data_IF_189375910297
#
_entry.id   IF_189375910297
#
_cell.length_a   1.000
_cell.length_b   1.000
_cell.length_c   1.000
_cell.angle_alpha   90.00
_cell.angle_beta   90.00
_cell.angle_gamma   90.00
#
_symmetry.space_group_name_H-M   'P 1'
#
loop_
_entity.id
_entity.type
_entity.pdbx_description
1 polymer ?
#
# COMPACT_ATOMS: atom_id res chain seq x y z
N UNK A 1 -4.71 14.75 14.34
CA UNK A 1 -5.55 15.86 13.32
C UNK A 1 -5.99 14.38 12.90
N UNK A 2 -7.08 14.87 12.29
CA UNK A 2 -7.69 13.33 11.26
C UNK A 2 -7.16 13.43 10.14
N UNK A 3 -6.78 12.23 9.19
CA UNK A 3 -6.86 12.57 7.98
C UNK A 3 -7.52 12.68 7.23
N UNK A 4 -7.06 13.55 5.95
CA UNK A 4 -7.78 14.24 5.36
C UNK A 4 -8.66 13.38 4.53
N UNK A 5 -10.05 13.86 3.83
CA UNK A 5 -10.32 13.42 2.66
C UNK A 5 -9.67 13.31 1.54
N UNK A 6 -9.47 12.36 0.77
CA UNK A 6 -8.50 11.91 -0.33
C UNK A 6 -10.21 11.52 -1.65
N UNK A 7 -9.95 12.41 -2.25
CA UNK A 7 -11.34 12.68 -3.46
C UNK A 7 -10.39 11.87 -4.76
N UNK A 8 -10.03 10.94 -4.96
CA UNK A 8 -9.87 9.75 -6.17
C UNK A 8 -10.52 10.35 -7.23
N UNK A 9 -10.04 10.76 -8.48
CA UNK A 9 -10.08 11.03 -9.56
C UNK A 9 -9.25 10.21 -10.43
N UNK A 10 -10.09 8.99 -11.22
CA UNK A 10 -9.38 8.20 -12.32
C UNK A 10 -9.15 8.51 -13.42
N UNK A 11 -7.81 8.70 -14.29
CA UNK A 11 -7.41 8.85 -15.69
C UNK A 11 -6.95 7.38 -16.03
N UNK A 12 -7.25 6.07 -16.45
CA UNK A 12 -7.26 4.99 -16.51
C UNK A 12 -6.39 4.70 -17.44
N UNK A 13 -5.11 4.09 -17.62
CA UNK A 13 -3.96 4.13 -18.39
C UNK A 13 -3.77 5.29 -19.13
N UNK A 14 -4.16 6.63 -19.33
CA UNK A 14 -3.94 8.21 -19.67
C UNK A 14 -2.33 8.29 -19.17
N UNK A 15 -1.47 8.76 -20.18
CA UNK A 15 -0.32 8.89 -19.87
C UNK A 15 1.17 8.31 -20.44
N UNK A 16 0.49 6.94 -19.94
CA UNK A 16 1.06 5.65 -20.18
C UNK A 16 1.98 5.06 -21.66
N UNK A 17 3.23 5.46 -21.92
CA UNK A 17 3.98 5.25 -23.44
C UNK A 17 3.68 3.78 -23.82
N UNK A 18 3.36 2.85 -22.33
CA UNK A 18 3.27 1.55 -22.95
C UNK A 18 2.35 0.57 -21.68
N UNK A 19 2.04 -0.67 -22.32
CA UNK A 19 1.60 -1.66 -20.73
C UNK A 19 2.07 -2.49 -20.12
N UNK A 20 2.25 -2.39 -19.26
CA UNK A 20 3.48 -3.15 -18.22
C UNK A 20 2.57 -4.60 -18.50
N UNK A 21 3.51 -5.48 -18.17
CA UNK A 21 2.90 -6.75 -18.19
C UNK A 21 1.52 -7.38 -16.96
N UNK A 22 1.41 -6.67 -16.36
CA UNK A 22 0.16 -6.91 -15.63
C UNK A 22 -1.00 -5.78 -15.53
N UNK A 23 -0.93 -4.77 -16.00
CA UNK A 23 -2.01 -3.71 -16.28
C UNK A 23 -2.98 -4.73 -17.10
N UNK A 24 -4.04 -4.02 -17.19
CA UNK A 24 -5.34 -4.43 -18.11
C UNK A 24 -6.65 -3.29 -18.04
N UNK A 25 -5.50 -1.72 -17.78
CA UNK A 25 -6.27 -0.95 -17.83
C UNK A 25 -6.81 -0.69 -19.52
N UNK A 26 -6.23 -1.05 -20.34
CA UNK A 26 -6.30 -0.49 -22.03
C UNK A 26 -8.10 -1.22 -22.47
N UNK A 27 -8.40 -2.78 -21.86
CA UNK A 27 -9.69 -2.81 -22.38
C UNK A 27 -10.28 -2.10 -21.66
N UNK A 28 -9.96 -1.89 -20.41
CA UNK A 28 -11.68 -1.22 -19.35
C UNK A 28 -11.38 0.48 -20.38
N UNK A 29 -10.62 0.65 -20.98
CA UNK A 29 -10.40 2.32 -21.60
C UNK A 29 -11.41 2.15 -22.77
N UNK A 30 -10.98 1.08 -23.41
CA UNK A 30 -11.46 0.87 -24.97
C UNK A 30 -13.19 0.67 -24.56
N UNK A 31 -13.68 0.40 -23.42
CA UNK A 31 -15.04 -0.24 -23.35
C UNK A 31 -15.81 1.48 -23.31
N UNK A 32 -14.64 2.44 -22.32
CA UNK A 32 -15.07 3.73 -22.28
C UNK A 32 -15.56 4.89 -22.79
N UNK A 33 -13.91 4.73 -23.85
CA UNK A 33 -13.94 5.50 -25.09
C UNK A 33 -14.53 5.65 -26.23
N UNK A 34 -15.95 5.77 -26.02
CA UNK A 34 -16.69 5.81 -27.27
C UNK A 34 -17.18 7.14 -27.13
N UNK A 35 -17.03 8.21 -26.02
CA UNK A 35 -17.61 9.93 -26.06
C UNK A 35 -17.06 10.18 -24.82
N UNK A 36 -15.30 10.32 -24.93
CA UNK A 36 -14.79 11.47 -23.96
C UNK A 36 -14.27 12.82 -24.34
N UNK A 37 -15.05 14.31 -24.77
CA UNK A 37 -14.26 15.26 -24.70
C UNK A 37 -14.09 15.93 -23.66
N UNK A 38 -12.76 17.00 -23.94
CA UNK A 38 -12.22 18.32 -22.82
C UNK A 38 -13.01 18.15 -22.21
N UNK A 39 -14.19 18.98 -22.46
CA UNK A 39 -15.71 19.55 -21.72
C UNK A 39 -16.58 18.48 -20.49
N UNK A 40 -16.40 17.03 -21.61
CA UNK A 40 -17.05 16.01 -20.43
C UNK A 40 -16.04 15.73 -19.41
N UNK A 41 -14.83 15.99 -19.33
CA UNK A 41 -13.94 15.70 -18.26
C UNK A 41 -13.96 16.73 -17.14
N UNK A 42 -14.20 17.74 -17.51
CA UNK A 42 -13.89 18.48 -16.52
C UNK A 42 -15.45 18.79 -15.88
N UNK A 43 -16.28 18.34 -16.21
CA UNK A 43 -17.89 17.96 -15.72
C UNK A 43 -17.70 17.00 -15.25
N UNK A 44 -17.39 15.49 -15.53
CA UNK A 44 -17.27 14.35 -14.56
C UNK A 44 -16.11 14.58 -13.00
N UNK A 45 -15.13 15.75 -13.79
CA UNK A 45 -14.18 16.02 -12.13
C UNK A 45 -15.01 16.23 -11.03
N UNK A 46 -16.34 17.97 -11.83
CA UNK A 46 -16.79 18.57 -10.94
C UNK A 46 -17.97 17.50 -10.63
N UNK A 47 -18.27 16.56 -10.81
CA UNK A 47 -19.33 15.60 -10.20
C UNK A 47 -19.07 14.78 -9.74
N UNK A 48 -17.66 13.94 -9.50
CA UNK A 48 -16.63 13.24 -9.03
C UNK A 48 -16.65 14.14 -7.13
N UNK A 49 -16.12 15.31 -7.59
CA UNK A 49 -15.83 16.31 -6.64
C UNK A 49 -17.47 16.65 -5.56
N UNK A 50 -18.08 17.05 -6.64
CA UNK A 50 -19.86 16.82 -5.60
C UNK A 50 -19.81 15.91 -4.48
N UNK A 51 -19.77 14.96 -5.42
CA UNK A 51 -20.20 12.82 -4.63
C UNK A 51 -19.41 13.06 -3.44
N UNK A 52 -17.93 13.46 -3.61
CA UNK A 52 -17.35 12.60 -2.46
C UNK A 52 -16.75 13.68 -1.06
N UNK A 53 -17.37 15.44 -1.48
CA UNK A 53 -17.02 16.47 0.09
C UNK A 53 -18.48 16.24 0.41
N UNK A 54 -19.69 15.31 0.15
CA UNK A 54 -21.04 14.74 1.15
C UNK A 54 -20.35 13.98 2.08
N UNK A 55 -18.80 13.19 1.69
CA UNK A 55 -18.52 12.30 2.78
C UNK A 55 -17.42 13.12 3.54
N UNK A 56 -17.17 14.65 3.49
CA UNK A 56 -16.20 15.25 3.75
C UNK A 56 -16.19 14.74 5.87
N UNK A 57 -17.32 14.68 6.29
CA UNK A 57 -17.89 14.78 7.69
C UNK A 57 -17.09 16.02 8.33
N UNK A 58 -16.26 15.80 9.36
CA UNK A 58 -15.31 16.87 10.40
C UNK A 58 -13.62 16.46 9.60
N UNK A 59 -13.56 16.08 8.82
CA UNK A 59 -12.27 16.98 8.01
C UNK A 59 -11.84 18.20 7.46
N UNK A 60 -10.86 18.48 7.92
CA UNK A 60 -10.77 19.70 7.68
C UNK A 60 -9.66 19.77 6.64
N UNK A 61 -9.13 18.95 6.13
CA UNK A 61 -8.67 18.89 4.82
C UNK A 61 -8.90 17.74 3.70
N UNK A 62 -8.77 18.45 2.37
CA UNK A 62 -9.61 17.60 1.42
C UNK A 62 -8.58 17.49 0.15
N UNK A 63 -7.87 16.74 -0.42
CA UNK A 63 -6.98 16.24 -1.57
C UNK A 63 -7.88 16.09 -2.53
N UNK A 64 -7.74 16.67 -3.33
CA UNK A 64 -7.94 15.95 -4.78
C UNK A 64 -6.66 14.88 -5.37
N UNK A 65 -7.22 13.77 -6.05
CA UNK A 65 -5.89 12.58 -6.54
C UNK A 65 -6.00 12.08 -7.77
N UNK A 66 -5.30 12.32 -8.29
CA UNK A 66 -5.40 12.01 -9.83
C UNK A 66 -4.79 10.18 -9.65
N UNK A 67 -5.28 9.50 -10.20
CA UNK A 67 -4.83 7.82 -9.92
C UNK A 67 -5.18 7.30 -10.98
N UNK A 68 -4.78 5.76 -11.43
CA UNK A 68 -4.60 4.87 -12.46
C UNK A 68 -3.97 4.90 -14.39
N UNK A 69 -3.36 6.23 -13.23
CA UNK A 69 -2.54 6.76 -14.95
C UNK A 69 -1.16 6.54 -14.13
N UNK A 70 -0.15 8.15 -15.49
CA UNK A 70 0.82 8.22 -15.53
C UNK A 70 0.75 9.90 -15.41
N UNK A 71 0.09 10.18 -14.70
CA UNK A 71 -0.52 12.01 -14.64
C UNK A 71 0.54 13.00 -15.10
N UNK A 72 1.95 13.38 -14.39
CA UNK A 72 2.66 13.86 -15.32
C UNK A 72 3.14 13.44 -16.27
N UNK A 73 2.86 12.39 -17.23
CA UNK A 73 3.21 12.22 -18.60
C UNK A 73 1.69 12.38 -19.39
N UNK A 74 0.94 13.42 -19.17
CA UNK A 74 -0.09 13.24 -20.21
C UNK A 74 0.37 14.27 -20.75
N UNK A 75 0.30 14.35 -22.23
CA UNK A 75 0.13 15.60 -22.64
C UNK A 75 -0.06 16.96 -22.20
N UNK A 76 1.10 17.74 -22.49
CA UNK A 76 0.82 19.10 -21.40
C UNK A 76 -0.55 20.30 -21.89
N UNK A 77 -1.15 20.10 -22.98
CA UNK A 77 -2.69 20.89 -22.77
C UNK A 77 -3.60 19.99 -22.10
N UNK A 78 -3.95 18.62 -22.03
CA UNK A 78 -4.61 18.27 -21.14
C UNK A 78 -4.17 18.14 -19.70
N UNK A 79 -2.89 17.72 -19.03
CA UNK A 79 -2.61 18.08 -17.81
C UNK A 79 -2.63 19.89 -17.52
N UNK A 80 -2.57 20.35 -18.08
CA UNK A 80 -3.41 22.03 -17.58
C UNK A 80 -4.72 21.88 -17.92
N UNK A 81 -5.09 21.10 -18.42
CA UNK A 81 -6.74 21.56 -18.15
C UNK A 81 -6.99 21.10 -16.97
N UNK A 82 -6.81 19.56 -16.79
CA UNK A 82 -7.15 18.99 -14.80
C UNK A 82 -6.56 19.60 -14.83
N UNK A 83 -5.75 20.23 -14.21
CA UNK A 83 -5.02 21.04 -12.95
C UNK A 83 -6.06 22.78 -13.14
N UNK A 84 -6.33 23.47 -14.27
CA UNK A 84 -7.19 24.35 -14.38
C UNK A 84 -8.63 24.53 -13.61
N UNK A 85 -9.27 23.09 -14.20
CA UNK A 85 -10.23 22.20 -13.76
C UNK A 85 -10.52 22.23 -12.30
N UNK A 86 -9.34 22.26 -11.68
CA UNK A 86 -9.35 22.09 -9.92
C UNK A 86 -9.53 23.36 -9.52
N UNK A 87 -9.07 24.27 -10.47
CA UNK A 87 -8.78 25.45 -9.55
C UNK A 87 -9.87 26.13 -9.14
N UNK A 88 -11.01 26.30 -9.27
CA UNK A 88 -12.17 27.00 -8.72
C UNK A 88 -12.69 26.14 -7.45
N UNK A 89 -12.39 25.87 -7.15
CA UNK A 89 -12.72 24.24 -6.29
C UNK A 89 -11.19 25.06 -4.63
N UNK A 90 -10.38 25.44 -5.30
CA UNK A 90 -9.29 24.98 -4.38
C UNK A 90 -9.06 27.09 -4.17
N UNK A 91 -9.69 27.63 -5.20
CA UNK A 91 -10.03 29.37 -4.49
C UNK A 91 -11.24 29.10 -3.69
N UNK A 92 -12.01 28.37 -3.31
CA UNK A 92 -13.46 28.21 -2.52
C UNK A 92 -12.99 27.61 -1.02
N UNK A 93 -12.06 26.92 -1.20
CA UNK A 93 -11.28 25.89 0.01
C UNK A 93 -12.02 25.15 0.30
N UNK A 94 -12.94 24.32 -1.09
CA UNK A 94 -13.64 22.86 -1.15
C UNK A 94 -12.42 22.10 -1.58
N UNK A 95 -11.10 22.34 -1.60
CA UNK A 95 -10.19 21.10 -2.23
C UNK A 95 -8.95 22.41 -1.49
N UNK A 96 -7.79 21.79 -0.91
CA UNK A 96 -6.92 22.34 0.18
C UNK A 96 -5.57 21.82 -0.97
N UNK A 97 -5.69 21.00 -1.78
CA UNK A 97 -4.09 20.32 -2.26
C UNK A 97 -4.67 18.79 -2.81
N UNK A 98 -3.35 18.99 -4.57
CA UNK A 98 -3.61 17.80 -5.54
C UNK A 98 -2.83 16.65 -5.17
N UNK A 99 -2.68 15.62 -5.13
CA UNK A 99 -2.13 14.60 -4.70
C UNK A 99 -2.30 14.04 -6.23
N UNK A 100 -0.94 13.49 -6.77
CA UNK A 100 -1.16 12.53 -8.28
C UNK A 100 -0.41 11.38 -8.38
N UNK A 101 -0.56 10.08 -8.64
CA UNK A 101 0.11 9.01 -9.04
C UNK A 101 0.92 9.35 -10.45
N UNK A 102 1.92 8.83 -10.54
CA UNK A 102 2.77 8.62 -11.48
C UNK A 102 4.06 8.16 -12.17
N UNK A 103 4.69 7.80 -12.93
CA UNK A 103 5.52 7.03 -13.13
C UNK A 103 6.78 7.59 -12.72
N UNK A 104 8.38 7.41 -12.75
CA UNK A 104 9.19 7.85 -11.85
C UNK A 104 10.17 8.42 -13.19
N UNK A 105 10.22 8.21 -14.40
CA UNK A 105 10.74 8.97 -15.57
C UNK A 105 10.05 10.00 -16.18
N UNK A 106 8.72 10.33 -15.72
CA UNK A 106 7.82 12.07 -16.06
C UNK A 106 8.35 12.96 -15.41
N UNK A 107 8.79 12.76 -13.68
CA UNK A 107 9.23 13.46 -13.39
C UNK A 107 10.37 14.63 -13.89
N UNK A 108 9.99 15.14 -14.56
CA UNK A 108 10.72 16.13 -15.10
C UNK A 108 10.79 17.94 -14.33
N UNK A 109 11.80 18.63 -14.77
CA UNK A 109 11.98 20.45 -13.84
C UNK A 109 10.67 20.83 -14.76
N UNK A 110 10.86 20.74 -16.02
CA UNK A 110 9.63 21.36 -16.72
C UNK A 110 8.25 20.97 -16.32
N UNK A 111 7.85 19.70 -15.91
CA UNK A 111 6.58 19.08 -15.85
C UNK A 111 6.02 19.81 -14.92
N UNK A 112 7.39 19.71 -13.09
CA UNK A 112 6.88 20.03 -12.12
C UNK A 112 6.72 22.07 -12.25
N UNK A 113 7.15 22.65 -12.78
CA UNK A 113 7.35 23.54 -13.14
C UNK A 113 5.98 24.26 -13.39
N UNK A 114 5.51 23.21 -14.53
CA UNK A 114 3.76 23.65 -15.23
C UNK A 114 3.12 23.56 -14.08
N UNK A 115 3.32 22.27 -13.04
CA UNK A 115 1.80 21.48 -12.38
C UNK A 115 1.81 21.84 -10.62
N UNK A 116 3.18 22.59 -10.04
CA UNK A 116 3.26 22.97 -9.11
C UNK A 116 2.35 24.30 -8.55
N UNK A 117 2.42 25.46 -9.69
CA UNK A 117 1.87 26.54 -9.01
C UNK A 117 0.24 26.20 -8.97
N UNK A 118 -0.45 24.82 -9.33
CA UNK A 118 -1.76 24.43 -9.56
C UNK A 118 -1.92 23.83 -7.94
N UNK A 119 -1.16 23.86 -7.16
CA UNK A 119 -1.70 23.47 -5.90
C UNK A 119 -0.88 22.03 -5.68
N UNK A 120 -0.43 21.03 -6.53
CA UNK A 120 0.29 20.01 -6.66
C UNK A 120 1.14 19.83 -5.69
N UNK A 121 1.15 19.47 -4.12
CA UNK A 121 1.80 19.02 -3.03
C UNK A 121 2.12 17.88 -2.46
N UNK A 122 1.42 16.49 -3.18
CA UNK A 122 1.57 14.85 -2.77
C UNK A 122 2.12 14.68 -4.43
N UNK A 123 3.24 13.52 -4.70
CA UNK A 123 3.55 12.39 -5.61
C UNK A 123 3.61 11.40 -5.38
N UNK A 124 3.17 10.59 -5.68
CA UNK A 124 3.05 8.87 -5.71
C UNK A 124 3.70 8.88 -6.73
N UNK A 125 5.06 7.53 -6.62
CA UNK A 125 5.24 7.53 -7.70
C UNK A 125 4.98 5.72 -7.90
N UNK A 126 4.97 5.43 -8.96
CA UNK A 126 5.08 3.96 -9.28
C UNK A 126 5.74 2.81 -9.39
N UNK A 127 6.61 2.75 -8.46
CA UNK A 127 7.87 2.36 -8.46
C UNK A 127 8.07 0.77 -8.91
N UNK A 128 7.04 -0.24 -8.16
CA UNK A 128 7.05 -1.68 -8.12
C UNK A 128 8.27 -2.40 -7.51
N UNK A 129 9.40 -1.75 -8.32
CA UNK A 129 10.81 -2.83 -7.73
C UNK A 129 11.90 -1.54 -7.83
N UNK A 130 12.82 -2.13 -7.33
CA UNK A 130 14.11 -1.45 -7.10
C UNK A 130 15.59 -2.22 -7.81
N UNK A 131 14.78 -3.28 -8.56
CA UNK A 131 15.47 -4.11 -9.48
C UNK A 131 15.71 -4.14 -11.06
N UNK A 132 16.30 -3.61 -12.19
CA UNK A 132 16.48 -2.77 -13.08
C UNK A 132 15.96 -4.38 -14.18
N UNK A 133 16.18 -5.30 -13.56
CA UNK A 133 16.31 -6.88 -14.10
C UNK A 133 14.45 -6.74 -14.40
N UNK A 134 13.58 -6.75 -13.07
CA UNK A 134 12.43 -6.93 -12.77
C UNK A 134 11.54 -5.78 -13.45
N UNK A 135 12.27 -5.05 -13.24
CA UNK A 135 11.49 -3.27 -13.79
C UNK A 135 11.20 -4.12 -15.49
N UNK A 136 12.21 -4.27 -16.71
CA UNK A 136 12.65 -4.32 -18.07
C UNK A 136 11.43 -5.81 -18.38
N UNK A 137 11.71 -6.84 -16.77
CA UNK A 137 11.00 -8.32 -17.46
C UNK A 137 9.41 -7.82 -17.38
N UNK A 138 8.71 -6.75 -15.89
CA UNK A 138 7.89 -6.47 -16.59
C UNK A 138 7.32 -5.22 -17.21
N UNK A 139 8.41 -4.81 -18.28
CA UNK A 139 8.06 -3.99 -19.10
C UNK A 139 7.59 -2.54 -18.32
N UNK A 140 8.13 -2.14 -17.06
CA UNK A 140 7.57 -0.66 -16.76
C UNK A 140 8.72 0.68 -17.29
N UNK A 141 9.31 0.01 -18.30
CA UNK A 141 9.95 1.22 -18.88
C UNK A 141 10.84 2.05 -18.16
N UNK A 142 10.87 2.28 -17.32
CA UNK A 142 11.73 3.13 -15.89
C UNK A 142 12.76 2.51 -15.59
N UNK A 143 13.78 3.24 -14.81
CA UNK A 143 14.41 2.15 -14.14
C UNK A 143 15.06 2.97 -12.30
N UNK A 144 15.51 2.00 -11.68
CA UNK A 144 15.63 2.49 -10.27
C UNK A 144 16.57 3.16 -9.81
N UNK A 145 16.97 4.07 -11.26
CA UNK A 145 17.86 5.51 -11.01
C UNK A 145 16.93 5.87 -11.85
N UNK A 146 15.70 6.26 -12.35
CA UNK A 146 14.81 7.34 -12.70
C UNK A 146 13.78 7.47 -11.06
N UNK A 147 13.48 6.28 -10.38
CA UNK A 147 13.08 6.65 -8.98
C UNK A 147 13.90 7.23 -8.17
N UNK A 148 14.99 7.03 -7.87
CA UNK A 148 16.26 7.96 -7.14
C UNK A 148 16.03 9.50 -7.61
N UNK A 149 16.02 10.07 -8.98
CA UNK A 149 16.16 11.10 -9.75
C UNK A 149 14.59 11.65 -9.05
N UNK A 150 13.77 10.45 -9.74
CA UNK A 150 11.94 11.33 -9.06
C UNK A 150 11.79 11.79 -7.86
N UNK A 151 12.34 10.93 -6.53
CA UNK A 151 12.39 11.35 -5.07
C UNK A 151 13.23 12.42 -4.76
N UNK A 152 14.45 12.48 -5.89
CA UNK A 152 15.56 13.51 -4.96
C UNK A 152 14.50 15.24 -5.88
N UNK A 153 14.10 15.07 -6.94
CA UNK A 153 13.57 15.84 -6.99
C UNK A 153 12.22 16.57 -6.63
N UNK A 154 11.19 15.75 -6.31
CA UNK A 154 10.50 15.80 -5.59
C UNK A 154 10.53 16.67 -4.47
N UNK A 155 11.66 15.59 -3.70
CA UNK A 155 12.32 16.35 -1.97
C UNK A 155 12.84 17.65 -2.39
N UNK A 156 13.83 18.29 -3.22
CA UNK A 156 13.84 19.50 -3.50
C UNK A 156 12.80 20.44 -4.11
N UNK A 157 12.20 20.28 -4.37
CA UNK A 157 11.17 21.26 -4.67
C UNK A 157 9.96 20.98 -2.89
N UNK A 158 9.92 20.92 -2.05
CA UNK A 158 9.29 20.44 -1.18
C UNK A 158 8.02 20.02 -1.04
N UNK A 159 7.86 18.97 -2.12
CA UNK A 159 6.71 18.01 -2.05
C UNK A 159 6.68 16.63 -1.62
N UNK A 160 5.95 15.79 -0.60
CA UNK A 160 5.22 15.16 -0.21
C UNK A 160 5.96 13.89 -1.25
N UNK A 161 6.58 12.84 -1.07
CA UNK A 161 6.60 12.18 -1.71
C UNK A 161 6.29 10.47 -1.37
N UNK A 162 5.45 9.45 -2.11
CA UNK A 162 4.81 8.83 -2.02
C UNK A 162 5.61 7.42 -2.83
N UNK A 163 5.47 6.50 -2.74
CA UNK A 163 6.13 5.35 -2.74
C UNK A 163 5.39 3.70 -3.23
N UNK A 164 4.91 3.51 -4.32
CA UNK A 164 4.03 2.36 -4.79
C UNK A 164 4.18 1.08 -4.58
N UNK A 165 4.62 0.14 -3.96
CA UNK A 165 5.45 -1.10 -4.31
C UNK A 165 4.84 -2.40 -3.92
N UNK A 166 5.33 -3.48 -4.97
CA UNK A 166 4.65 -4.42 -5.60
C UNK A 166 5.13 -5.85 -5.25
N UNK A 167 4.69 -6.87 -4.36
CA UNK A 167 5.32 -8.12 -3.77
C UNK A 167 5.18 -9.36 -5.25
N UNK A 168 6.00 -9.59 -5.53
CA UNK A 168 5.59 -11.17 -6.49
C UNK A 168 5.60 -10.94 -7.88
N UNK A 169 6.43 -9.64 -8.23
CA UNK A 169 6.88 -9.04 -9.67
C UNK A 169 7.34 -10.11 -10.36
N UNK A 170 7.09 -10.25 -11.67
CA UNK A 170 7.84 -11.36 -12.29
C UNK A 170 9.20 -11.03 -12.38
N UNK A 171 9.82 -11.98 -11.65
CA UNK A 171 11.64 -12.05 -11.97
C UNK A 171 11.87 -11.78 -10.54
N UNK A 172 11.14 -11.22 -9.69
CA UNK A 172 11.48 -11.15 -8.14
C UNK A 172 11.84 -12.54 -7.47
N UNK A 173 12.56 -12.79 -6.58
CA UNK A 173 13.41 -13.71 -5.64
C UNK A 173 12.58 -13.66 -4.45
N UNK A 174 12.51 -14.33 -3.74
CA UNK A 174 12.67 -14.12 -1.82
C UNK A 174 12.77 -12.81 -1.47
N UNK A 175 13.97 -12.43 -1.74
CA UNK A 175 14.46 -11.48 -1.09
C UNK A 175 14.24 -9.95 -2.10
N UNK A 176 13.96 -10.35 -3.08
CA UNK A 176 14.29 -8.79 -4.13
C UNK A 176 12.94 -7.75 -3.84
N UNK A 177 11.90 -8.16 -3.09
CA UNK A 177 10.82 -7.04 -2.30
C UNK A 177 11.53 -6.58 -1.07
N UNK A 178 12.42 -7.77 -0.42
CA UNK A 178 12.81 -6.65 1.07
C UNK A 178 14.02 -5.50 0.52
N UNK A 179 15.01 -5.84 -0.54
CA UNK A 179 16.25 -5.26 -1.10
C UNK A 179 14.91 -4.05 -2.21
N UNK A 180 14.21 -3.98 -2.32
CA UNK A 180 13.20 -3.15 -2.56
C UNK A 180 13.17 -2.21 -1.90
N UNK A 181 12.43 -2.72 -0.38
CA UNK A 181 11.88 -1.99 0.86
C UNK A 181 13.07 -1.07 1.44
N UNK A 182 14.08 -1.47 1.51
CA UNK A 182 15.01 -1.13 2.16
C UNK A 182 15.97 -0.22 1.29
N UNK A 183 16.10 -0.53 0.27
CA UNK A 183 16.33 0.77 -0.99
C UNK A 183 15.80 2.25 -0.87
N UNK A 184 14.60 1.57 -0.73
CA UNK A 184 13.27 3.08 -0.69
C UNK A 184 13.75 3.74 0.55
N UNK A 185 13.26 2.64 1.53
CA UNK A 185 13.55 3.29 3.16
C UNK A 185 14.95 4.22 3.20
N UNK A 186 15.89 3.88 2.97
CA UNK A 186 17.14 4.70 2.57
C UNK A 186 16.84 6.02 2.18
N UNK A 187 15.93 5.91 0.79
CA UNK A 187 15.34 7.23 0.28
C UNK A 187 14.53 8.35 1.29
N UNK A 188 14.08 7.59 2.10
CA UNK A 188 12.83 8.05 3.10
C UNK A 188 11.98 8.97 2.65
N UNK A 189 11.32 8.22 1.86
CA UNK A 189 9.75 8.79 0.69
C UNK A 189 9.19 8.89 2.57
N UNK A 190 7.94 9.75 2.36
CA UNK A 190 6.80 9.98 3.65
C UNK A 190 6.15 8.73 3.42
N UNK A 191 5.80 8.28 2.30
CA UNK A 191 4.48 7.34 2.32
C UNK A 191 5.02 6.20 1.15
N UNK A 192 4.35 4.93 1.96
CA UNK A 192 4.26 3.75 0.85
C UNK A 192 2.87 3.01 1.13
N UNK A 193 2.79 2.45 -0.39
CA UNK A 193 1.68 1.44 -0.44
C UNK A 193 2.29 0.40 -0.88
N UNK A 194 1.88 -0.75 -0.78
CA UNK A 194 1.96 -1.95 -1.06
C UNK A 194 1.06 -2.90 -1.29
N UNK A 195 1.49 -3.41 -2.25
CA UNK A 195 0.18 -4.09 -3.11
C UNK A 195 0.93 -5.77 -3.90
N UNK A 196 -0.26 -6.98 -3.52
CA UNK A 196 0.17 -8.06 -4.10
C UNK A 196 0.29 -7.60 -5.86
N UNK A 197 1.16 -8.57 -6.49
CA UNK A 197 0.57 -8.61 -7.86
C UNK A 197 -0.36 -9.88 -7.83
N UNK A 198 -1.07 -9.03 -8.93
CA UNK A 198 -2.61 -10.28 -9.13
C UNK A 198 -2.49 -10.22 -11.02
N UNK A 199 -3.36 -11.40 -11.29
CA UNK A 199 -3.10 -12.04 -12.53
C UNK A 199 -4.27 -11.57 -12.81
N UNK A 200 -4.51 -10.29 -13.74
CA UNK A 200 -5.66 -10.09 -14.73
C UNK A 200 -5.72 -10.37 -16.01
N UNK A 201 -7.48 -11.09 -16.08
CA UNK A 201 -7.70 -11.49 -17.63
C UNK A 201 -7.74 -10.20 -18.35
N UNK A 202 -6.92 -10.10 -19.72
CA UNK A 202 -6.48 -10.11 -20.75
C UNK A 202 -5.35 -9.18 -20.38
N UNK A 203 -4.48 -9.14 -19.63
CA UNK A 203 -2.86 -8.65 -19.26
C UNK A 203 -2.13 -9.67 -19.82
N UNK A 204 -0.93 -9.28 -20.59
CA UNK A 204 0.04 -10.65 -20.47
C UNK A 204 0.57 -11.35 -19.75
N UNK A 205 0.38 -10.89 -18.43
CA UNK A 205 0.65 -11.97 -17.08
C UNK A 205 -0.15 -13.16 -17.54
N UNK A 206 -1.41 -13.10 -17.06
CA UNK A 206 -2.50 -14.01 -17.60
C UNK A 206 -1.78 -14.63 -18.67
N UNK A 207 -1.36 -14.86 -19.52
CA UNK A 207 -0.43 -15.48 -20.49
C UNK A 207 0.59 -16.23 -20.30
N UNK A 208 1.31 -15.45 -19.60
CA UNK A 208 2.79 -16.07 -18.81
C UNK A 208 2.19 -16.87 -17.92
N UNK A 209 0.96 -16.74 -16.75
CA UNK A 209 0.97 -17.72 -16.31
C UNK A 209 0.13 -18.72 -16.27
N UNK A 210 -0.91 -18.86 -17.65
CA UNK A 210 -1.45 -19.96 -18.31
C UNK A 210 -0.19 -21.08 -19.12
N UNK A 211 0.53 -20.13 -19.40
CA UNK A 211 2.06 -21.00 -20.18
C UNK A 211 3.11 -21.57 -18.82
N UNK A 212 2.72 -21.45 -17.67
CA UNK A 212 3.54 -21.82 -16.68
C UNK A 212 4.84 -20.99 -16.33
N UNK A 213 4.72 -20.40 -17.25
CA UNK A 213 6.21 -18.90 -17.43
C UNK A 213 6.20 -17.86 -15.99
N UNK A 214 4.93 -17.79 -15.62
CA UNK A 214 4.66 -17.18 -14.58
C UNK A 214 3.88 -17.91 -12.86
N UNK A 215 4.46 -18.08 -12.02
CA UNK A 215 3.77 -18.53 -10.94
C UNK A 215 3.38 -17.65 -9.77
N UNK A 216 2.17 -17.30 -9.40
CA UNK A 216 2.36 -16.26 -8.70
C UNK A 216 3.07 -16.94 -6.99
N UNK A 217 3.00 -15.59 -6.27
CA UNK A 217 2.86 -15.84 -5.06
C UNK A 217 1.59 -16.83 -4.50
N UNK A 218 1.80 -17.57 -3.19
CA UNK A 218 0.65 -18.07 -2.89
C UNK A 218 0.40 -16.56 -1.48
N UNK A 219 -0.82 -17.11 -1.22
CA UNK A 219 -1.22 -16.02 -0.13
C UNK A 219 -0.39 -15.91 1.19
N UNK A 220 -0.10 -16.69 1.88
CA UNK A 220 0.99 -16.64 3.19
C UNK A 220 2.19 -16.48 2.38
N UNK A 221 2.98 -16.31 1.67
CA UNK A 221 4.16 -16.07 0.86
C UNK A 221 4.46 -14.40 0.47
N UNK A 222 2.86 -13.59 -0.07
CA UNK A 222 2.58 -12.03 -0.13
C UNK A 222 2.57 -11.77 1.54
N UNK A 223 1.55 -12.25 2.01
CA UNK A 223 1.65 -11.72 3.64
C UNK A 223 3.03 -11.70 4.23
N UNK A 224 4.03 -12.32 4.20
CA UNK A 224 5.07 -12.37 4.37
C UNK A 224 6.00 -11.56 3.93
N UNK A 225 6.10 -11.62 2.84
CA UNK A 225 7.22 -10.76 2.41
C UNK A 225 6.41 -8.93 2.57
N UNK A 226 5.19 -8.78 2.04
CA UNK A 226 4.68 -7.72 3.08
C UNK A 226 4.90 -7.53 4.24
N UNK A 227 4.65 -8.22 5.32
CA UNK A 227 4.93 -7.74 6.61
C UNK A 227 6.66 -7.70 6.80
N UNK A 228 7.62 -7.86 6.05
CA UNK A 228 9.05 -7.70 6.41
C UNK A 228 9.23 -6.23 5.66
N UNK A 229 8.35 -6.32 4.43
CA UNK A 229 8.24 -4.63 3.94
C UNK A 229 7.83 -3.26 4.10
N UNK A 230 6.34 -3.62 5.58
CA UNK A 230 5.68 -2.88 6.36
C UNK A 230 6.78 -2.94 7.77
N UNK A 231 7.71 -3.60 7.78
CA UNK A 231 8.78 -3.37 9.07
C UNK A 231 9.42 -3.24 9.18
N UNK A 232 10.10 -2.70 7.41
CA UNK A 232 11.22 -1.81 7.07
C UNK A 232 10.85 -0.77 6.81
N UNK A 233 9.70 -0.20 6.08
CA UNK A 233 9.39 1.19 6.19
C UNK A 233 9.06 1.73 7.46
N UNK A 234 8.58 1.34 8.46
CA UNK A 234 7.69 1.64 9.93
C UNK A 234 8.99 1.69 10.19
N UNK A 235 10.49 1.14 10.16
CA UNK A 235 11.47 0.98 10.99
C UNK A 235 12.22 2.26 10.75
N UNK A 236 12.14 3.22 9.08
CA UNK A 236 12.80 3.60 8.88
C UNK A 236 11.95 4.90 9.05
N UNK A 237 11.02 5.14 9.72
CA UNK A 237 9.82 6.43 9.86
C UNK A 237 9.21 6.52 8.44
N UNK A 238 8.78 5.78 7.52
CA UNK A 238 8.05 5.74 6.12
C UNK A 238 6.52 5.84 6.78
N UNK A 239 5.59 6.01 6.24
CA UNK A 239 4.07 6.12 6.69
C UNK A 239 3.57 4.73 5.21
N UNK A 240 3.20 3.74 6.07
CA UNK A 240 2.42 2.66 5.28
C UNK A 240 0.98 3.61 5.25
N UNK A 241 0.67 3.78 3.97
CA UNK A 241 -0.77 4.41 4.04
C UNK A 241 -1.33 3.56 3.53
N UNK A 242 -1.32 2.12 2.82
CA UNK A 242 -1.93 1.44 2.40
C UNK A 242 -0.87 -0.27 2.29
N UNK A 243 -1.67 -1.15 2.73
CA UNK A 243 -1.39 -2.50 2.44
C UNK A 243 -2.65 -3.15 1.91
N UNK A 244 -2.23 -4.09 0.49
CA UNK A 244 -3.40 -4.59 -0.45
C UNK A 244 -4.19 -2.97 -1.18
N UNK A 245 -5.10 -4.33 -2.09
CA UNK A 245 -5.42 -3.11 -3.01
C UNK A 245 -7.02 -2.76 -2.54
N UNK A 246 -8.05 -1.89 -2.81
CA UNK A 246 -8.77 -1.24 -2.59
C UNK A 246 -9.91 -2.92 -3.17
N UNK A 247 -11.29 -2.96 -2.31
CA UNK A 247 -11.66 -3.56 -2.70
C UNK A 247 -13.03 -3.18 -3.66
N UNK A 248 -13.28 -1.74 -3.38
CA UNK A 248 -14.62 -1.09 -4.37
C UNK A 248 -13.39 -0.52 -5.53
N UNK A 249 -11.87 -0.64 -5.81
CA UNK A 249 -11.71 -0.92 -7.23
C UNK A 249 -11.70 -2.14 -7.81
N UNK A 250 -12.05 -3.14 -7.14
CA UNK A 250 -11.37 -4.38 -8.00
C UNK A 250 -13.17 -5.68 -7.74
N UNK A 251 -13.91 -4.36 -7.53
CA UNK A 251 -15.12 -5.17 -7.63
C UNK A 251 -15.50 -5.63 -9.45
N UNK A 252 -14.85 -4.39 -9.91
CA UNK A 252 -15.68 -4.50 -11.89
C UNK A 252 -13.91 -5.89 -12.06
N UNK A 253 -12.99 -5.88 -11.34
CA UNK A 253 -11.68 -6.94 -11.44
C UNK A 253 -11.59 -8.05 -10.94
N UNK A 254 -12.46 -8.07 -9.92
CA UNK A 254 -12.50 -9.87 -9.19
C UNK A 254 -13.24 -11.21 -10.32
N UNK A 255 -14.34 -10.64 -10.84
CA UNK A 255 -14.57 -11.49 -12.45
C UNK A 255 -13.22 -11.58 -13.44
N UNK A 256 -12.39 -10.68 -13.27
CA UNK A 256 -11.32 -10.59 -13.79
C UNK A 256 -10.33 -11.11 -13.58
N UNK A 257 -10.11 -11.40 -12.43
CA UNK A 257 -8.90 -11.76 -11.82
C UNK A 257 -8.44 -13.23 -11.72
N UNK A 258 -7.87 -14.15 -12.06
CA UNK A 258 -7.73 -15.52 -13.04
C UNK A 258 -6.73 -16.17 -11.68
N UNK A 259 -5.71 -15.71 -11.21
CA UNK A 259 -4.95 -16.21 -10.26
C UNK A 259 -3.73 -14.78 -9.11
N UNK A 260 -2.99 -15.48 -8.05
CA UNK A 260 -2.85 -14.25 -7.45
C UNK A 260 -3.26 -14.28 -6.11
N UNK A 261 -2.33 -13.97 -4.92
CA UNK A 261 -2.21 -14.07 -3.46
C UNK A 261 -3.74 -13.02 -3.11
N UNK A 262 -4.48 -13.32 -3.82
CA UNK A 262 -6.33 -12.30 -3.60
C UNK A 262 -7.00 -12.72 -2.13
N UNK A 263 -7.06 -11.38 -1.38
CA UNK A 263 -8.16 -11.15 -0.42
C UNK A 263 -8.67 -10.40 0.09
N UNK A 264 -9.69 -10.21 0.31
CA UNK A 264 -10.24 -8.86 0.32
C UNK A 264 -10.08 -8.18 1.83
N UNK A 265 -9.47 -8.71 2.76
CA UNK A 265 -8.55 -8.32 4.01
C UNK A 265 -7.30 -8.17 4.43
N UNK A 266 -6.43 -8.57 3.06
CA UNK A 266 -5.34 -8.83 2.90
C UNK A 266 -4.46 -7.72 3.63
N UNK A 267 -4.91 -6.62 4.02
CA UNK A 267 -4.37 -5.43 4.95
C UNK A 267 -3.88 -5.94 6.75
N UNK A 268 -5.49 -6.54 6.63
CA UNK A 268 -5.86 -7.46 7.72
C UNK A 268 -4.69 -8.81 8.34
N UNK A 269 -4.63 -9.25 7.53
CA UNK A 269 -3.78 -10.49 7.21
C UNK A 269 -2.29 -10.55 7.28
N UNK A 270 -1.74 -9.09 6.97
CA UNK A 270 -0.46 -8.90 7.03
C UNK A 270 -0.57 -7.87 8.69
N UNK A 271 -1.42 -7.23 8.98
CA UNK A 271 -1.34 -6.57 10.31
C UNK A 271 -1.26 -7.17 11.75
N UNK A 272 -2.51 -8.41 11.19
CA UNK A 272 -1.82 -9.56 11.97
C UNK A 272 -0.60 -10.43 12.30
N UNK A 273 -0.56 -10.88 11.29
CA UNK A 273 1.09 -11.32 11.13
C UNK A 273 2.24 -10.71 12.26
N UNK A 274 1.94 -9.06 11.46
CA UNK A 274 3.07 -8.70 12.23
C UNK A 274 2.61 -8.52 13.97
N UNK A 275 1.03 -8.30 14.44
CA UNK A 275 0.75 -8.35 15.89
C UNK A 275 1.12 -9.75 16.52
N UNK A 276 1.19 -10.63 15.76
CA UNK A 276 2.22 -12.00 15.97
C UNK A 276 3.50 -12.21 16.55
N UNK A 277 4.02 -11.36 15.53
CA UNK A 277 5.57 -11.65 15.83
C UNK A 277 5.77 -10.99 16.84
N UNK A 278 5.38 -9.47 17.39
CA UNK A 278 5.10 -8.84 18.57
C UNK A 278 4.69 -9.82 19.61
N UNK A 279 3.67 -10.22 19.83
CA UNK A 279 3.39 -10.66 20.80
C UNK A 279 4.11 -12.19 21.49
N UNK A 280 4.76 -12.61 20.11
CA UNK A 280 5.38 -13.83 20.34
C UNK A 280 7.12 -12.64 20.87
N UNK A 281 7.66 -11.71 20.31
CA UNK A 281 8.29 -11.18 21.57
C UNK A 281 8.17 -10.67 22.68
N UNK A 282 7.09 -10.19 23.10
CA UNK A 282 6.77 -9.80 24.53
C UNK A 282 6.59 -11.06 25.54
N UNK A 283 6.35 -12.33 25.21
CA UNK A 283 6.46 -13.63 25.68
C UNK A 283 7.55 -13.98 26.05
N UNK A 284 8.77 -13.94 24.93
CA UNK A 284 10.00 -14.07 25.06
C UNK A 284 10.32 -13.54 26.22
N UNK A 285 10.29 -12.54 26.55
CA UNK A 285 10.96 -11.48 27.01
C UNK A 285 10.48 -11.39 28.65
N UNK A 286 9.10 -12.08 28.58
CA UNK A 286 8.32 -12.37 30.19
C UNK A 286 8.68 -13.76 31.04
N UNK A 287 8.96 -15.01 29.30
CA UNK A 287 9.84 -16.39 30.08
C UNK A 287 10.76 -16.70 29.84
N UNK A 288 11.71 -15.47 29.53
CA UNK A 288 13.21 -15.53 29.56
C UNK A 288 14.00 -14.87 30.52
N UNK A 289 12.90 -13.60 31.45
CA UNK A 289 13.55 -12.61 32.60
C UNK A 289 14.34 -13.43 33.42
N UNK A 290 15.10 -12.53 34.24
CA UNK A 290 16.42 -13.04 35.23
C UNK A 290 15.78 -13.96 35.79
N UNK A 291 14.42 -13.96 36.12
CA UNK A 291 14.26 -15.08 37.53
C UNK A 291 13.55 -16.51 37.19
N UNK A 292 13.84 -17.03 35.81
CA UNK A 292 13.52 -17.94 35.71
C UNK A 292 14.61 -19.09 35.07
N UNK A 293 15.95 -18.91 35.80
CA UNK A 293 17.35 -19.92 35.58
C UNK A 293 16.94 -21.31 36.50
N UNK A 294 16.05 -21.42 36.72
CA UNK A 294 15.84 -22.37 37.97
C UNK A 294 14.92 -23.17 37.06
N UNK A 295 15.66 -24.16 36.75
CA UNK A 295 15.35 -25.54 36.74
C UNK A 295 13.71 -26.00 36.35
N UNK A 296 13.28 -26.38 35.53
CA UNK A 296 11.87 -26.42 34.99
C UNK A 296 11.79 -27.66 35.33
N UNK A 297 11.17 -27.99 36.64
CA UNK A 297 10.72 -28.98 37.05
C UNK A 297 9.29 -29.49 36.60
N UNK A 298 8.71 -30.25 36.15
CA UNK A 298 7.40 -30.55 35.20
C UNK A 298 6.39 -30.73 36.23
N UNK A 299 6.18 -29.53 36.29
CA UNK A 299 4.78 -28.90 37.08
C UNK A 299 3.83 -28.99 36.42
N UNK A 300 2.01 -29.80 36.82
CA UNK A 300 1.16 -30.11 36.00
C UNK A 300 0.14 -28.81 35.79
N UNK A 301 0.72 -27.50 36.26
CA UNK A 301 -0.14 -26.51 35.90
C UNK A 301 1.07 -25.41 34.51
N UNK A 302 -0.38 -25.11 33.78
CA UNK A 302 0.20 -24.66 32.59
C UNK A 302 0.52 -23.28 33.17
N UNK A 303 1.62 -22.49 32.80
CA UNK A 303 2.14 -21.09 33.15
C UNK A 303 1.15 -20.03 32.65
N UNK A 304 0.31 -19.14 32.79
CA UNK A 304 -0.48 -18.53 32.51
C UNK A 304 0.26 -16.44 31.73
N UNK A 305 0.23 -16.10 30.48
CA UNK A 305 0.40 -15.26 30.37
C UNK A 305 -0.58 -14.83 30.11
N UNK A 306 -0.67 -13.49 30.35
CA UNK A 306 -1.84 -12.16 30.20
C UNK A 306 -1.53 -11.68 28.81
N UNK A 307 -1.90 -11.14 27.91
CA UNK A 307 -1.82 -10.71 26.32
C UNK A 307 -3.05 -9.38 26.64
N UNK A 308 -2.21 -8.19 26.76
CA UNK A 308 -3.41 -7.02 27.09
C UNK A 308 -2.47 -6.26 25.13
N UNK A 309 -3.40 -6.19 25.32
CA UNK A 309 -4.03 -5.18 23.51
C UNK A 309 -5.10 -4.02 23.54
N UNK A 310 -4.93 -3.07 22.51
CA UNK A 310 -5.58 -2.20 22.60
C UNK A 310 -7.51 -3.03 22.39
N UNK A 311 -8.34 -2.38 22.05
CA UNK A 311 -9.81 -3.54 22.04
C UNK A 311 -10.14 -3.86 20.35
N UNK A 312 -9.82 -1.95 19.51
CA UNK A 312 -9.48 -2.30 18.21
C UNK A 312 -8.66 -2.74 17.82
N UNK A 313 -7.59 -3.73 18.29
CA UNK A 313 -6.88 -4.75 18.49
C UNK A 313 -6.79 -5.79 18.11
N UNK A 314 -7.85 -6.17 19.02
CA UNK A 314 -8.46 -7.75 19.55
C UNK A 314 -8.57 -8.59 18.20
N UNK A 315 -9.54 -8.16 17.02
CA UNK A 315 -8.77 -9.08 15.55
C UNK A 315 -7.62 -9.46 15.42
N UNK A 316 -6.76 -8.21 15.25
CA UNK A 316 -5.07 -8.09 14.79
C UNK A 316 -4.58 -9.57 15.74
N UNK A 317 -4.74 -9.41 17.04
CA UNK A 317 -4.09 -10.38 17.75
C UNK A 317 -4.18 -11.82 17.63
N UNK A 318 -5.61 -11.90 17.23
CA UNK A 318 -7.11 -13.43 17.51
C UNK A 318 -6.26 -13.76 15.92
N UNK A 319 -6.24 -13.00 14.53
CA UNK A 319 -5.62 -13.43 13.22
C UNK A 319 -7.21 -13.76 12.87
N UNK A 320 -7.03 -13.82 11.78
CA UNK A 320 -8.30 -14.53 10.85
C UNK A 320 -8.63 -15.87 11.39
N UNK A 321 -10.04 -15.78 11.73
CA UNK A 321 -10.51 -17.22 12.05
C UNK A 321 -9.44 -17.66 13.27
N UNK A 322 -9.31 -17.15 14.47
CA UNK A 322 -8.18 -17.34 15.75
C UNK A 322 -6.71 -18.16 15.40
N UNK A 323 -6.43 -18.26 13.89
CA UNK A 323 -5.34 -18.65 13.55
C UNK A 323 -3.56 -18.47 14.34
N UNK A 324 -4.15 -16.62 14.75
CA UNK A 324 -3.05 -16.36 15.80
C UNK A 324 -2.93 -17.55 17.27
N UNK A 325 -4.01 -17.28 17.58
CA UNK A 325 -4.42 -18.08 18.90
C UNK A 325 -3.82 -19.80 18.70
N UNK A 326 -4.03 -20.28 17.60
CA UNK A 326 -3.86 -21.49 17.34
C UNK A 326 -2.07 -21.56 17.40
N UNK A 327 -1.22 -20.70 16.55
CA UNK A 327 -0.04 -20.84 16.28
C UNK A 327 0.75 -20.23 17.67
N UNK A 328 0.08 -19.31 18.69
CA UNK A 328 0.67 -19.25 19.70
C UNK A 328 0.51 -20.41 20.64
N UNK A 329 -0.35 -21.28 20.38
CA UNK A 329 -0.54 -22.58 21.43
C UNK A 329 0.41 -23.63 21.17
N UNK A 330 0.71 -23.36 19.83
CA UNK A 330 2.12 -24.67 18.81
C UNK A 330 3.33 -23.53 19.06
N UNK A 331 3.62 -22.70 19.07
CA UNK A 331 5.02 -22.15 19.51
C UNK A 331 5.34 -22.44 20.83
N UNK A 332 4.34 -21.79 21.76
CA UNK A 332 4.25 -22.02 23.00
C UNK A 332 3.78 -23.33 24.08
N UNK A 333 4.32 -24.62 24.09
CA UNK A 333 3.10 -25.65 24.24
C UNK A 333 3.74 -25.90 26.13
N UNK A 334 2.73 -25.84 26.69
CA UNK A 334 2.92 -25.51 27.96
C UNK A 334 2.09 -24.49 28.76
N UNK A 335 2.14 -23.53 27.62
CA UNK A 335 1.68 -21.87 28.03
C UNK A 335 -0.05 -21.46 27.99
N UNK A 336 -1.06 -21.03 28.64
CA UNK A 336 -2.38 -20.35 28.67
C UNK A 336 -2.20 -19.56 28.17
N UNK A 337 -2.88 -18.97 27.35
CA UNK A 337 -2.77 -17.23 26.87
C UNK A 337 -4.17 -16.33 27.67
N UNK A 338 -4.38 -15.34 28.09
CA UNK A 338 -5.36 -14.85 28.66
C UNK A 338 -5.02 -13.42 28.17
N UNK A 339 -6.93 -12.93 27.46
CA UNK A 339 -6.51 -11.92 26.58
C UNK A 339 -7.19 -10.42 27.91
N UNK A 340 -6.25 -9.61 27.67
CA UNK A 340 -6.88 -8.33 28.06
C UNK A 340 -7.06 -7.40 27.18
N UNK A 341 -7.87 -6.29 27.28
CA UNK A 341 -8.57 -5.32 26.49
C UNK A 341 -7.95 -3.46 27.18
N UNK A 342 -7.20 -2.79 26.81
CA UNK A 342 -6.44 -1.99 27.39
C UNK A 342 -6.53 -0.92 26.43
N UNK A 343 -7.53 0.20 27.06
CA UNK A 343 -7.71 1.16 26.16
C UNK A 343 -6.62 2.30 26.07
N UNK A 344 -5.72 2.46 27.10
CA UNK A 344 -4.57 3.01 27.04
C UNK A 344 -3.24 2.87 25.80
N UNK A 345 -3.13 1.38 25.68
CA UNK A 345 -2.24 0.91 24.18
C UNK A 345 -2.68 1.23 23.40
N UNK A 346 -1.55 1.63 22.47
CA UNK A 346 -1.72 1.89 20.88
C UNK A 346 -1.94 0.68 20.45
N UNK A 347 -2.74 0.95 18.87
CA UNK A 347 -3.39 0.06 18.17
C UNK A 347 -2.57 -1.29 18.07
N UNK A 348 -1.16 -0.86 17.83
CA UNK A 348 0.24 -1.42 16.91
C UNK A 348 0.98 -2.28 18.14
N UNK A 349 0.25 -2.02 19.03
CA UNK A 349 0.85 -2.40 20.62
C UNK A 349 0.35 -3.79 21.30
N UNK A 350 0.94 -4.90 21.79
CA UNK A 350 0.67 -5.88 22.80
C UNK A 350 1.83 -5.85 23.69
N UNK A 351 1.08 -6.26 24.88
CA UNK A 351 2.24 -6.32 26.29
C UNK A 351 1.90 -7.55 26.72
N UNK A 352 2.76 -8.42 27.37
CA UNK A 352 2.80 -9.64 28.22
C UNK A 352 3.05 -9.11 28.95
N UNK A 353 2.47 -10.10 30.29
CA UNK A 353 3.25 -10.48 31.50
C UNK A 353 2.59 -11.93 32.33
N UNK A 354 2.97 -12.45 33.10
CA UNK A 354 2.86 -13.54 33.74
C UNK A 354 1.71 -13.58 35.17
N UNK A 355 0.50 -13.92 34.83
CA UNK A 355 -0.63 -13.90 35.89
C UNK A 355 0.17 -14.88 36.63
N UNK A 356 0.68 -14.34 38.19
CA UNK A 356 0.78 -14.98 39.67
C UNK A 356 -0.04 -16.20 39.97
#
# INVERSE_FOLDING_TARGET
MSPPLVIPFFIPHQGCPHLCVFCNQRLIARQTSKTQTINSEADRLSDVIHTYLKFKKNRNQVELAFFGGNFLGLETSRLLALLKAVQPWIRQGQIHSIRCSTRPDTVTPRILDLARPFGLETVELGVQSMDDRVLTLAERGHTREDTRKALARLKNNGLKTGVQVMVGMPGDDDLGAVHTAETLAALKPDLARIYPLLVLEGARLAHWYRSGRYVPLSLEQAVDQTKKMVTIFKGAGVSVARIGLQATEMMDDADRMIAGPWHPAFGHLVLSALMFDRACKQIDSVLTGPADRKAIEPSDEKRRVVLQVHPRSLSRLQGNRKTNLDRLAQTYPGVSFIIERVETLDTDQVHAHILE
#
